data_IF_802502196218
#
_entry.id   IF_802502196218
#
_cell.length_a   1.000
_cell.length_b   1.000
_cell.length_c   1.000
_cell.angle_alpha   90.00
_cell.angle_beta   90.00
_cell.angle_gamma   90.00
#
_symmetry.space_group_name_H-M   'P 1'
#
loop_
_entity.id
_entity.type
_entity.pdbx_description
1 polymer ?
#
# COMPACT_ATOMS: atom_id res chain seq x y z
N UNK A 1 -6.76 -40.43 -13.06
CA UNK A 1 -5.70 -39.60 -13.33
C UNK A 1 -4.50 -39.49 -13.25
N UNK A 2 -3.91 -39.52 -14.67
CA UNK A 2 -2.62 -39.41 -14.97
C UNK A 2 -1.94 -38.17 -14.59
N UNK A 3 -1.36 -38.63 -13.61
CA UNK A 3 -0.07 -37.43 -12.94
C UNK A 3 0.56 -36.92 -13.73
N UNK A 4 0.65 -35.40 -13.70
CA UNK A 4 1.48 -34.81 -14.56
C UNK A 4 2.91 -34.46 -13.60
N UNK A 5 3.68 -35.55 -14.47
CA UNK A 5 5.31 -35.77 -13.74
C UNK A 5 5.81 -34.22 -13.94
N UNK A 6 6.39 -33.74 -13.09
CA UNK A 6 6.66 -32.54 -13.22
C UNK A 6 8.19 -32.40 -13.62
N UNK A 7 9.09 -32.22 -14.50
CA UNK A 7 10.31 -32.57 -14.88
C UNK A 7 11.37 -31.82 -14.45
N UNK A 8 10.72 -30.48 -13.84
CA UNK A 8 11.42 -29.44 -13.01
C UNK A 8 11.69 -29.81 -11.29
N UNK A 9 12.82 -30.13 -11.37
CA UNK A 9 12.88 -31.04 -9.92
C UNK A 9 12.90 -29.65 -9.02
N UNK A 10 12.38 -29.74 -7.20
CA UNK A 10 12.76 -29.18 -6.56
C UNK A 10 13.50 -29.02 -5.95
N UNK A 11 14.56 -27.85 -5.41
CA UNK A 11 15.77 -27.76 -5.27
C UNK A 11 16.80 -27.59 -6.28
N UNK A 12 16.51 -27.50 -7.49
CA UNK A 12 17.38 -27.24 -8.57
C UNK A 12 17.17 -25.91 -9.00
N UNK A 13 18.48 -25.51 -9.61
CA UNK A 13 18.38 -24.27 -10.47
C UNK A 13 18.39 -24.29 -11.97
N UNK A 14 17.52 -23.95 -12.83
CA UNK A 14 17.36 -23.53 -14.27
C UNK A 14 17.27 -21.98 -14.70
N UNK A 15 17.68 -22.13 -15.88
CA UNK A 15 17.42 -20.77 -16.88
C UNK A 15 16.41 -20.83 -17.55
N UNK A 16 15.90 -19.68 -17.81
CA UNK A 16 14.69 -19.60 -19.29
C UNK A 16 14.41 -17.86 -19.07
N UNK A 17 14.09 -17.57 -20.11
CA UNK A 17 13.38 -16.45 -20.53
C UNK A 17 11.77 -16.38 -19.99
N UNK A 18 11.95 -15.10 -19.37
CA UNK A 18 10.35 -14.47 -19.22
C UNK A 18 9.95 -13.64 -20.27
N UNK A 19 8.77 -14.63 -20.61
CA UNK A 19 7.76 -13.98 -21.58
C UNK A 19 6.65 -13.54 -20.90
N UNK A 20 6.05 -13.18 -20.10
CA UNK A 20 5.50 -11.95 -19.68
C UNK A 20 5.22 -12.36 -18.02
N UNK A 21 4.78 -11.12 -18.01
CA UNK A 21 4.44 -10.73 -16.00
C UNK A 21 2.96 -10.56 -15.54
N UNK A 22 2.38 -11.50 -15.24
CA UNK A 22 1.06 -11.30 -14.73
C UNK A 22 0.95 -10.72 -13.21
N UNK A 23 -0.33 -9.92 -13.25
CA UNK A 23 -0.30 -9.57 -11.48
C UNK A 23 0.04 -10.68 -10.05
N UNK A 24 0.03 -9.80 -9.08
CA UNK A 24 1.45 -8.77 -9.34
C UNK A 24 2.84 -8.20 -9.95
N UNK A 25 3.63 -9.61 -9.90
CA UNK A 25 4.63 -10.04 -10.17
C UNK A 25 5.25 -11.36 -10.45
N UNK A 26 3.98 -11.71 -11.21
CA UNK A 26 3.80 -13.38 -11.44
C UNK A 26 5.10 -13.91 -12.70
N UNK A 27 6.23 -13.70 -12.94
CA UNK A 27 6.40 -14.03 -14.44
C UNK A 27 6.40 -15.70 -14.96
N UNK A 28 5.84 -15.67 -16.11
CA UNK A 28 5.96 -17.19 -16.94
C UNK A 28 7.71 -16.86 -17.39
N UNK A 29 8.14 -17.91 -16.90
CA UNK A 29 9.52 -18.64 -17.49
C UNK A 29 9.26 -20.08 -17.83
N UNK A 30 9.86 -19.65 -19.20
CA UNK A 30 9.95 -21.22 -19.96
C UNK A 30 11.13 -21.64 -19.81
N UNK A 31 11.12 -23.33 -19.35
CA UNK A 31 12.66 -23.96 -19.29
C UNK A 31 12.76 -24.58 -20.35
N UNK A 32 13.05 -25.17 -21.38
CA UNK A 32 13.55 -25.95 -22.29
C UNK A 32 14.54 -26.78 -21.64
N UNK A 33 14.08 -28.58 -21.89
CA UNK A 33 14.60 -29.28 -21.17
C UNK A 33 15.95 -30.60 -22.24
N UNK A 34 16.66 -31.13 -21.66
CA UNK A 34 17.65 -31.32 -23.14
C UNK A 34 16.80 -32.85 -24.32
N UNK A 35 15.74 -32.84 -24.02
CA UNK A 35 14.51 -33.17 -25.11
C UNK A 35 14.06 -32.50 -26.10
N UNK A 36 14.13 -31.35 -25.50
CA UNK A 36 13.71 -30.07 -26.13
C UNK A 36 11.90 -29.44 -25.67
N UNK A 37 11.64 -30.06 -24.62
CA UNK A 37 10.18 -30.01 -24.26
C UNK A 37 10.21 -28.71 -23.13
N UNK A 38 9.25 -27.96 -23.31
CA UNK A 38 8.81 -26.38 -22.43
C UNK A 38 8.12 -27.07 -21.42
N UNK A 39 8.73 -26.53 -20.43
CA UNK A 39 7.94 -26.63 -18.84
C UNK A 39 7.71 -25.40 -18.09
N UNK A 40 6.88 -24.81 -17.83
CA UNK A 40 6.49 -23.56 -17.49
C UNK A 40 6.70 -23.50 -15.58
N UNK A 41 7.83 -22.08 -15.52
CA UNK A 41 7.78 -21.92 -13.80
C UNK A 41 7.14 -20.66 -14.18
N UNK A 42 7.15 -20.11 -12.09
CA UNK A 42 6.47 -18.73 -12.20
C UNK A 42 7.78 -18.46 -11.09
N UNK A 43 8.17 -17.25 -11.36
CA UNK A 43 9.49 -16.93 -11.18
C UNK A 43 8.91 -15.32 -10.50
N UNK A 44 9.20 -14.97 -9.18
CA UNK A 44 9.07 -13.59 -8.30
C UNK A 44 10.22 -12.29 -8.96
N UNK A 45 9.71 -11.08 -8.76
CA UNK A 45 10.74 -10.18 -8.99
C UNK A 45 11.82 -10.22 -10.65
N UNK A 46 10.62 -11.04 -11.28
CA UNK A 46 11.46 -10.40 -12.80
C UNK A 46 10.42 -9.67 -13.77
N UNK A 47 11.56 -8.93 -14.59
CA UNK A 47 10.96 -8.29 -15.88
C UNK A 47 11.02 -8.69 -17.07
N UNK A 48 9.86 -8.43 -17.71
CA UNK A 48 9.14 -9.52 -19.68
C UNK A 48 10.23 -9.16 -19.97
N UNK A 49 11.11 -10.16 -21.05
CA UNK A 49 12.19 -9.93 -21.52
C UNK A 49 13.76 -10.24 -21.34
N UNK A 50 13.92 -10.54 -19.53
CA UNK A 50 15.31 -10.86 -18.85
C UNK A 50 15.03 -12.40 -19.37
N UNK A 51 16.39 -12.82 -19.37
CA UNK A 51 16.85 -14.47 -19.26
C UNK A 51 16.76 -14.53 -17.40
N UNK A 52 16.30 -15.40 -16.84
CA UNK A 52 16.85 -15.49 -15.62
C UNK A 52 17.00 -16.55 -15.02
N UNK A 53 18.30 -17.03 -13.94
CA UNK A 53 18.65 -18.13 -13.57
C UNK A 53 17.72 -18.16 -12.16
N UNK A 54 17.14 -19.04 -11.89
CA UNK A 54 16.21 -19.28 -10.38
C UNK A 54 16.13 -20.75 -10.35
N UNK A 55 16.11 -21.02 -8.54
CA UNK A 55 15.98 -22.56 -7.81
C UNK A 55 14.04 -22.60 -7.64
N UNK A 56 13.87 -24.10 -8.09
CA UNK A 56 12.53 -24.35 -7.78
C UNK A 56 12.53 -24.52 -6.30
N UNK A 57 11.50 -23.68 -5.88
CA UNK A 57 10.94 -24.25 -4.51
C UNK A 57 9.66 -24.72 -4.29
N UNK A 58 9.09 -24.92 -4.80
CA UNK A 58 7.20 -25.44 -5.05
C UNK A 58 7.38 -25.56 -6.04
N UNK A 59 6.42 -27.07 -6.27
CA UNK A 59 5.99 -27.54 -7.30
C UNK A 59 3.98 -27.27 -6.88
N UNK A 60 3.60 -26.91 -7.69
CA UNK A 60 2.03 -26.17 -7.75
C UNK A 60 0.99 -27.24 -9.28
N UNK A 61 0.13 -27.76 -8.94
CA UNK A 61 -1.06 -27.81 -10.01
C UNK A 61 -0.75 -26.83 -11.87
N UNK A 62 -0.30 -27.50 -12.67
CA UNK A 62 0.14 -27.05 -13.98
C UNK A 62 1.35 -26.43 -13.94
N UNK A 63 2.35 -26.20 -12.66
CA UNK A 63 3.59 -25.20 -12.44
C UNK A 63 4.71 -25.57 -11.60
N UNK A 64 5.71 -25.05 -11.88
CA UNK A 64 6.72 -24.56 -10.63
C UNK A 64 6.60 -23.22 -10.26
N UNK A 65 6.93 -23.30 -8.88
CA UNK A 65 7.14 -21.90 -8.28
C UNK A 65 8.37 -21.92 -8.16
N UNK A 66 9.27 -20.95 -8.72
CA UNK A 66 10.40 -20.56 -8.80
C UNK A 66 11.43 -19.62 -7.81
N UNK A 67 12.33 -19.24 -7.09
CA UNK A 67 12.76 -17.94 -5.89
C UNK A 67 14.18 -17.56 -7.28
N UNK A 68 14.15 -16.17 -7.99
CA UNK A 68 14.75 -16.06 -8.54
C UNK A 68 16.25 -15.36 -7.96
N UNK A 69 17.35 -16.19 -8.84
CA UNK A 69 18.42 -16.37 -8.24
C UNK A 69 19.38 -15.18 -8.82
N UNK A 70 19.69 -15.04 -10.39
CA UNK A 70 20.28 -13.96 -10.82
C UNK A 70 19.48 -13.78 -12.26
N UNK A 71 19.78 -12.70 -12.34
CA UNK A 71 19.61 -12.16 -14.25
C UNK A 71 20.67 -12.38 -15.10
N UNK A 72 20.70 -12.88 -16.06
CA UNK A 72 21.83 -13.25 -16.89
C UNK A 72 21.44 -12.57 -17.29
N UNK A 73 20.87 -12.11 -18.69
CA UNK A 73 20.39 -11.43 -19.40
C UNK A 73 19.45 -10.26 -19.34
N UNK A 74 19.84 -8.99 -19.30
CA UNK A 74 18.82 -7.83 -18.61
C UNK A 74 17.67 -7.56 -20.00
N UNK A 75 16.98 -7.30 -19.70
CA UNK A 75 15.33 -6.83 -20.56
C UNK A 75 15.96 -5.83 -21.37
N UNK A 76 15.81 -5.47 -23.02
CA UNK A 76 15.30 -4.68 -23.30
C UNK A 76 15.14 -3.15 -22.80
N UNK A 77 13.46 -3.29 -21.68
CA UNK A 77 13.52 -2.48 -21.27
C UNK A 77 14.40 -1.60 -19.95
N UNK A 78 14.74 -2.68 -19.49
CA UNK A 78 15.51 -2.30 -18.38
C UNK A 78 16.73 -0.98 -18.32
N UNK A 79 16.98 0.01 -17.35
CA UNK A 79 18.12 0.49 -17.05
C UNK A 79 18.83 0.55 -16.14
N UNK A 80 19.32 1.33 -15.67
CA UNK A 80 20.00 1.39 -14.44
C UNK A 80 19.38 1.94 -13.21
N UNK A 81 19.34 1.33 -12.27
CA UNK A 81 18.29 2.00 -10.80
C UNK A 81 19.19 3.03 -10.50
N UNK A 82 18.20 3.73 -9.96
CA UNK A 82 18.57 4.92 -9.74
C UNK A 82 19.06 4.89 -7.80
N UNK A 83 18.52 4.08 -7.08
CA UNK A 83 18.86 3.15 -6.09
C UNK A 83 19.58 2.51 -5.69
N UNK A 84 21.18 2.63 -5.04
CA UNK A 84 21.76 1.85 -4.93
C UNK A 84 21.61 0.31 -4.15
N UNK A 85 20.60 0.40 -3.47
CA UNK A 85 19.89 -0.72 -2.77
C UNK A 85 19.14 -1.69 -3.50
N UNK A 86 18.82 -1.24 -4.82
CA UNK A 86 17.73 -1.85 -5.39
C UNK A 86 18.52 -3.49 -5.94
N UNK A 87 17.76 -4.46 -5.69
CA UNK A 87 18.14 -5.79 -5.86
C UNK A 87 18.58 -6.38 -4.58
N UNK A 88 18.61 -5.76 -3.69
CA UNK A 88 18.93 -6.43 -2.14
C UNK A 88 18.22 -5.67 -1.39
N UNK A 89 17.46 -4.57 -1.89
CA UNK A 89 16.51 -4.18 -0.76
C UNK A 89 14.99 -4.68 -1.37
N UNK A 90 13.88 -5.16 -0.44
CA UNK A 90 12.92 -5.86 -0.50
C UNK A 90 12.10 -4.73 -1.13
N UNK A 91 11.68 -3.62 -1.32
CA UNK A 91 10.92 -2.31 -1.29
C UNK A 91 10.17 -2.05 -2.90
N UNK A 92 11.32 -2.13 -3.66
CA UNK A 92 11.23 -1.90 -5.38
C UNK A 92 11.28 -3.33 -6.31
N UNK A 93 10.73 -3.28 -7.09
CA UNK A 93 10.85 -4.08 -8.52
C UNK A 93 10.88 -3.30 -9.92
N UNK A 94 10.64 -2.14 -10.29
CA UNK A 94 10.42 -1.84 -11.11
C UNK A 94 11.37 -0.49 -11.14
N UNK A 95 11.76 -0.36 -10.54
CA UNK A 95 13.18 0.75 -10.48
C UNK A 95 14.25 1.15 -11.72
N UNK A 96 14.36 -0.22 -12.37
CA UNK A 96 15.38 -0.36 -13.33
C UNK A 96 14.28 -0.20 -14.93
N UNK A 97 12.90 -0.08 -14.99
CA UNK A 97 12.24 -0.06 -15.74
C UNK A 97 11.79 1.66 -16.26
N UNK A 98 12.09 2.38 -17.08
CA UNK A 98 11.47 3.58 -17.90
C UNK A 98 10.17 3.63 -17.19
N UNK A 99 9.48 5.12 -16.39
CA UNK A 99 8.44 5.28 -15.61
C UNK A 99 7.35 4.91 -16.69
N UNK A 100 7.15 5.31 -17.76
CA UNK A 100 6.07 4.78 -18.53
C UNK A 100 6.39 3.90 -19.02
N UNK A 101 7.27 2.78 -18.78
CA UNK A 101 7.04 1.01 -19.30
C UNK A 101 6.87 0.66 -18.20
N UNK A 102 7.11 1.40 -17.16
CA UNK A 102 6.32 0.52 -15.34
C UNK A 102 4.78 0.67 -15.84
N UNK A 103 4.21 1.89 -16.04
CA UNK A 103 2.71 2.29 -16.05
C UNK A 103 2.37 1.43 -16.82
N UNK A 104 2.55 0.71 -18.34
CA UNK A 104 2.14 0.17 -19.09
C UNK A 104 1.74 -1.26 -18.36
N UNK A 105 3.12 -1.77 -18.25
CA UNK A 105 3.33 -3.23 -17.34
C UNK A 105 1.89 -3.36 -16.67
N UNK A 106 2.10 -2.41 -15.60
CA UNK A 106 0.98 -2.29 -14.67
C UNK A 106 -0.67 -1.86 -14.90
N UNK A 107 -0.51 -1.35 -16.43
CA UNK A 107 -1.37 -0.98 -16.95
C UNK A 107 -2.56 -2.47 -17.51
N UNK A 108 -1.63 -3.34 -18.50
CA UNK A 108 -1.56 -4.42 -19.26
C UNK A 108 -1.86 -5.57 -18.23
N UNK A 109 -1.36 -5.77 -16.59
CA UNK A 109 -1.29 -6.54 -15.90
C UNK A 109 -3.35 -6.86 -15.65
N UNK A 110 -3.28 -5.13 -15.17
CA UNK A 110 -4.86 -4.70 -14.39
C UNK A 110 -5.58 -5.44 -15.23
N UNK A 111 -5.92 -4.77 -16.86
CA UNK A 111 -6.94 -4.73 -17.46
C UNK A 111 -6.75 -5.88 -17.87
N UNK A 112 -5.77 -7.37 -18.32
CA UNK A 112 -5.67 -8.75 -18.34
C UNK A 112 -6.82 -9.34 -17.19
N UNK A 113 -6.36 -8.99 -15.88
CA UNK A 113 -6.56 -9.86 -14.86
C UNK A 113 -8.32 -9.67 -14.76
N UNK A 114 -8.81 -8.44 -15.22
CA UNK A 114 -10.45 -7.56 -14.97
C UNK A 114 -10.88 -8.34 -16.15
N UNK A 115 -10.38 -7.84 -17.23
CA UNK A 115 -11.44 -8.34 -18.58
C UNK A 115 -11.00 -10.39 -18.51
N UNK A 116 -10.91 -11.15 -17.55
CA UNK A 116 -10.99 -12.47 -17.34
C UNK A 116 -12.31 -12.67 -16.67
N UNK A 117 -12.62 -11.62 -16.16
CA UNK A 117 -13.97 -12.22 -14.48
C UNK A 117 -14.99 -10.91 -15.74
N UNK A 118 -14.93 -9.94 -16.35
CA UNK A 118 -16.17 -8.60 -16.47
C UNK A 118 -16.57 -9.01 -17.77
N UNK A 119 -17.90 -9.18 -17.57
CA UNK A 119 -18.87 -9.94 -18.55
C UNK A 119 -18.97 -8.15 -19.93
N UNK A 120 -18.48 -8.94 -20.75
CA UNK A 120 -18.26 -8.28 -21.80
C UNK A 120 -16.76 -7.44 -21.94
N UNK A 121 -16.69 -6.16 -23.02
CA UNK A 121 -15.78 -5.63 -23.26
C UNK A 121 -15.78 -4.62 -22.00
N UNK A 122 -14.62 -4.74 -21.25
CA UNK A 122 -13.90 -4.18 -20.07
C UNK A 122 -13.66 -2.36 -20.15
N UNK A 123 -14.64 -1.61 -19.59
CA UNK A 123 -14.12 -0.29 -20.14
C UNK A 123 -13.15 0.35 -19.65
N UNK A 124 -11.77 0.02 -20.25
CA UNK A 124 -10.84 0.58 -19.60
C UNK A 124 -10.44 1.65 -19.72
N UNK A 125 -10.00 2.63 -18.88
CA UNK A 125 -9.50 4.19 -19.56
C UNK A 125 -8.15 4.14 -19.28
N UNK A 126 -7.28 2.98 -19.10
CA UNK A 126 -6.20 3.21 -19.00
C UNK A 126 -5.67 3.29 -17.69
N UNK A 127 -4.36 4.27 -17.17
CA UNK A 127 -3.48 4.03 -15.89
C UNK A 127 -3.18 5.82 -15.99
N UNK A 128 -3.31 6.21 -15.03
CA UNK A 128 -3.10 7.49 -14.35
C UNK A 128 -1.60 7.68 -13.14
N UNK A 129 -0.17 8.25 -14.11
CA UNK A 129 0.73 7.77 -13.17
C UNK A 129 0.68 8.98 -12.00
N UNK A 130 1.59 8.79 -10.96
CA UNK A 130 2.19 9.42 -9.93
C UNK A 130 2.30 10.83 -10.62
N UNK A 131 2.23 11.68 -9.80
CA UNK A 131 2.89 13.46 -10.01
C UNK A 131 4.31 13.34 -9.90
N UNK A 132 4.59 12.51 -9.20
CA UNK A 132 6.10 12.50 -8.98
C UNK A 132 6.50 10.80 -8.22
N UNK A 133 7.61 10.74 -9.06
CA UNK A 133 8.23 9.12 -8.95
C UNK A 133 9.47 8.83 -8.37
N UNK A 134 9.74 9.45 -7.57
CA UNK A 134 10.90 9.51 -6.57
C UNK A 134 10.85 10.58 -5.14
N UNK A 135 10.85 10.25 -4.18
CA UNK A 135 10.77 11.19 -2.93
C UNK A 135 9.53 11.48 -2.54
N UNK A 136 8.22 10.14 -3.08
CA UNK A 136 6.79 10.57 -2.74
C UNK A 136 6.33 10.02 -1.59
N UNK A 137 7.13 9.03 -1.02
CA UNK A 137 6.99 8.36 0.19
C UNK A 137 6.65 9.27 1.61
N UNK A 138 5.10 9.25 2.22
CA UNK A 138 5.01 10.35 3.35
C UNK A 138 5.45 9.66 4.90
N UNK A 139 5.51 7.91 4.80
CA UNK A 139 5.09 7.36 5.74
C UNK A 139 6.39 6.33 5.55
N UNK A 140 7.49 6.04 6.13
CA UNK A 140 7.83 5.16 6.37
C UNK A 140 8.13 3.85 7.67
N UNK A 141 8.08 2.72 7.78
CA UNK A 141 8.20 1.98 9.09
C UNK A 141 9.76 1.35 8.56
N UNK A 142 11.46 1.88 9.47
CA UNK A 142 12.57 0.49 9.00
C UNK A 142 12.44 -0.03 10.53
N UNK A 143 12.96 -1.09 10.15
CA UNK A 143 13.42 -2.17 11.11
C UNK A 143 14.51 -2.06 11.71
N UNK A 144 15.05 -2.50 12.76
CA UNK A 144 16.28 -2.48 13.19
C UNK A 144 16.83 -4.44 13.66
N UNK A 145 17.91 -4.42 13.29
CA UNK A 145 18.26 -5.42 12.83
C UNK A 145 19.21 -5.90 12.60
N UNK A 146 20.15 -6.80 12.37
CA UNK A 146 21.38 -7.06 11.36
C UNK A 146 21.34 -7.42 9.97
N UNK A 147 22.22 -6.78 9.31
CA UNK A 147 22.65 -7.22 7.95
C UNK A 147 22.68 -8.14 7.56
N UNK A 148 23.11 -9.03 8.14
CA UNK A 148 22.93 -10.99 8.08
C UNK A 148 23.27 -11.21 9.38
N UNK A 149 23.10 -12.81 9.32
CA UNK A 149 23.31 -13.29 11.01
C UNK A 149 24.32 -13.43 11.87
N UNK A 150 24.23 -12.81 13.01
CA UNK A 150 25.52 -12.25 13.84
C UNK A 150 26.10 -11.42 13.05
N UNK A 151 26.12 -10.45 12.27
CA UNK A 151 26.43 -9.40 11.74
C UNK A 151 26.25 -7.79 12.53
N UNK A 152 26.75 -6.59 12.01
CA UNK A 152 26.45 -5.05 12.61
C UNK A 152 25.14 -5.00 12.42
N UNK A 153 24.64 -4.28 13.62
CA UNK A 153 23.61 -3.77 13.72
C UNK A 153 23.27 -2.59 12.30
N UNK A 154 21.94 -2.56 12.02
CA UNK A 154 21.67 -1.97 10.80
C UNK A 154 19.94 -1.45 11.24
N UNK A 155 19.92 -0.33 10.47
CA UNK A 155 18.52 0.52 10.72
C UNK A 155 17.70 0.41 9.19
N UNK A 156 16.96 0.03 8.56
CA UNK A 156 16.52 0.29 7.29
C UNK A 156 15.30 -1.10 6.94
N UNK A 157 15.31 -1.27 5.94
CA UNK A 157 14.35 -2.37 5.21
C UNK A 157 15.11 -3.95 4.43
N UNK A 158 14.19 -4.96 4.98
CA UNK A 158 13.65 -6.18 4.73
C UNK A 158 14.87 -6.55 3.52
N UNK A 159 15.61 -7.68 3.61
CA UNK A 159 16.42 -7.96 2.69
C UNK A 159 15.48 -8.94 1.66
N UNK A 160 15.70 -8.13 -0.05
CA UNK A 160 15.02 -9.74 -0.59
C UNK A 160 15.18 -10.55 -0.62
N UNK A 161 13.82 -11.38 0.10
CA UNK A 161 13.59 -13.25 0.03
C UNK A 161 14.61 -13.26 1.51
N UNK A 162 14.84 -12.67 2.31
CA UNK A 162 14.80 -12.66 3.61
C UNK A 162 14.01 -11.88 4.82
N UNK A 163 13.87 -12.55 5.79
CA UNK A 163 12.76 -11.84 6.83
C UNK A 163 13.85 -11.13 8.01
N UNK A 164 14.99 -11.81 8.07
CA UNK A 164 15.77 -11.30 9.26
C UNK A 164 16.90 -10.51 8.50
N UNK A 165 17.57 -10.04 7.54
CA UNK A 165 18.75 -9.63 7.15
C UNK A 165 18.12 -8.12 7.05
N UNK A 166 18.45 -6.42 7.91
CA UNK A 166 18.05 -5.92 6.83
C UNK A 166 19.28 -4.89 5.90
N UNK A 167 18.93 -4.40 4.89
CA UNK A 167 19.27 -3.33 4.70
C UNK A 167 19.67 -1.90 4.69
N UNK A 168 20.49 -1.25 5.69
CA UNK A 168 20.46 0.13 5.69
C UNK A 168 20.01 0.45 4.36
N UNK A 169 19.54 1.57 4.50
CA UNK A 169 18.88 2.30 3.41
C UNK A 169 18.91 3.99 3.15
N UNK A 170 20.32 4.18 3.83
CA UNK A 170 20.41 5.45 4.08
C UNK A 170 20.44 6.44 1.97
N UNK A 171 20.24 5.68 1.29
CA UNK A 171 20.31 6.37 -0.25
C UNK A 171 18.87 6.25 -0.95
N UNK A 172 17.72 5.20 -0.28
CA UNK A 172 16.58 5.27 -0.79
C UNK A 172 16.23 6.35 -1.45
N UNK A 173 15.61 6.14 -2.67
CA UNK A 173 15.13 7.19 -3.69
C UNK A 173 13.60 7.70 -3.61
N UNK A 174 12.82 6.24 -2.75
CA UNK A 174 11.17 6.97 -2.85
C UNK A 174 10.97 7.63 -1.57
N UNK A 175 12.01 7.94 -0.82
CA UNK A 175 12.35 9.04 0.51
C UNK A 175 13.11 9.79 0.29
N UNK A 176 12.31 11.33 0.97
CA UNK A 176 13.33 12.59 0.75
C UNK A 176 14.52 12.06 1.62
N UNK A 177 15.39 13.95 1.19
CA UNK A 177 16.76 13.79 2.49
C UNK A 177 16.54 13.58 3.58
N UNK A 178 15.20 14.26 4.06
CA UNK A 178 15.06 14.39 5.55
C UNK A 178 14.84 13.12 6.11
N UNK A 179 14.25 12.38 5.45
CA UNK A 179 14.08 11.08 5.95
C UNK A 179 15.71 10.19 6.16
N UNK A 180 16.38 10.26 5.20
CA UNK A 180 17.71 9.89 4.65
C UNK A 180 18.32 10.73 6.66
N UNK A 181 18.24 11.58 6.56
CA UNK A 181 19.76 12.07 7.29
C UNK A 181 18.88 11.42 8.72
N UNK A 182 17.60 11.44 9.28
CA UNK A 182 16.93 10.88 10.38
C UNK A 182 17.32 9.11 10.33
N UNK A 183 17.38 8.79 9.77
CA UNK A 183 17.64 7.45 9.69
C UNK A 183 19.44 7.16 9.74
N UNK A 184 20.33 8.08 9.20
CA UNK A 184 21.41 8.29 9.35
C UNK A 184 21.82 8.11 10.95
N UNK A 185 20.93 9.52 11.54
CA UNK A 185 21.16 10.11 12.94
C UNK A 185 20.91 8.82 14.01
N UNK A 186 19.72 7.92 13.68
CA UNK A 186 18.91 7.21 14.52
C UNK A 186 20.29 5.95 14.72
N UNK A 187 20.62 5.74 13.01
CA UNK A 187 21.18 4.23 13.28
C UNK A 187 22.51 4.39 14.12
N UNK A 188 23.23 6.02 13.63
CA UNK A 188 24.43 6.20 14.17
C UNK A 188 24.61 5.76 15.79
N UNK A 189 23.39 6.74 16.19
CA UNK A 189 23.53 6.98 17.53
C UNK A 189 22.90 5.14 18.37
N UNK A 190 22.53 4.63 18.04
CA UNK A 190 21.95 3.37 18.15
C UNK A 190 23.54 2.39 18.46
N UNK A 191 24.16 2.43 17.31
CA UNK A 191 25.61 1.68 16.98
C UNK A 191 26.30 2.49 18.42
N UNK A 192 26.35 4.00 18.28
CA UNK A 192 27.20 4.08 19.01
C UNK A 192 26.84 3.91 20.82
N UNK A 193 25.39 4.03 21.04
CA UNK A 193 25.41 3.72 22.49
C UNK A 193 25.05 1.72 22.86
N UNK A 194 25.64 1.18 21.34
CA UNK A 194 25.64 -0.13 21.90
C UNK A 194 24.10 -0.74 22.13
N UNK A 195 22.92 0.09 21.23
CA UNK A 195 21.74 -0.73 21.77
C UNK A 195 21.20 -2.09 21.14
N UNK A 196 20.91 -3.03 21.72
CA UNK A 196 20.56 -4.39 21.48
C UNK A 196 19.45 -4.18 20.62
N UNK A 197 18.98 -4.54 19.43
CA UNK A 197 18.23 -5.00 18.70
C UNK A 197 17.10 -5.97 19.26
N UNK A 198 15.85 -5.99 19.09
CA UNK A 198 14.67 -7.28 19.37
C UNK A 198 15.38 -8.46 18.50
N UNK A 199 15.64 -9.64 18.61
CA UNK A 199 15.55 -10.75 18.00
C UNK A 199 14.36 -11.19 17.62
N UNK A 200 13.68 -11.52 16.54
CA UNK A 200 12.28 -11.97 16.15
C UNK A 200 12.65 -13.45 16.64
N UNK A 201 13.19 -14.37 16.81
CA UNK A 201 13.36 -15.55 17.60
C UNK A 201 12.83 -15.74 18.88
N UNK A 202 14.19 -15.04 19.54
CA UNK A 202 13.79 -15.32 20.85
C UNK A 202 12.82 -13.90 21.57
N UNK A 203 12.68 -13.13 21.25
CA UNK A 203 11.85 -12.08 21.22
C UNK A 203 13.03 -11.25 22.68
N UNK A 204 14.05 -11.54 22.48
CA UNK A 204 14.94 -10.97 23.61
C UNK A 204 15.53 -9.16 22.73
N UNK A 205 15.82 -8.23 23.59
CA UNK A 205 16.46 -7.11 22.89
C UNK A 205 15.83 -6.05 23.22
N UNK A 206 15.99 -4.84 22.71
CA UNK A 206 15.63 -3.70 23.26
C UNK A 206 15.14 -2.63 21.57
N UNK A 207 15.68 -2.26 20.46
CA UNK A 207 15.23 -1.67 19.47
C UNK A 207 14.57 -2.40 18.60
N UNK A 208 12.90 -1.80 17.62
CA UNK A 208 12.73 -2.34 16.95
C UNK A 208 12.16 -2.11 16.17
N UNK A 209 11.40 -0.73 15.62
CA UNK A 209 11.45 0.03 13.93
C UNK A 209 11.82 1.87 14.69
N UNK A 210 11.87 2.12 13.69
CA UNK A 210 11.91 3.64 13.26
C UNK A 210 10.84 4.30 12.53
N UNK A 211 9.67 4.95 13.05
CA UNK A 211 8.39 5.13 11.99
C UNK A 211 8.86 6.58 11.79
N UNK A 212 8.96 7.36 10.42
CA UNK A 212 9.05 8.57 10.43
C UNK A 212 8.08 8.98 8.91
N UNK A 213 7.70 9.98 9.70
CA UNK A 213 6.13 10.86 8.88
C UNK A 213 6.84 12.37 8.20
N UNK A 214 6.47 12.22 7.27
CA UNK A 214 6.50 14.00 6.55
C UNK A 214 5.52 14.51 6.17
N UNK A 215 5.03 15.66 6.06
CA UNK A 215 4.11 16.47 5.34
C UNK A 215 4.34 16.86 3.85
N UNK A 216 3.46 16.21 2.99
CA UNK A 216 4.10 16.79 1.53
C UNK A 216 4.13 18.18 1.48
N UNK A 217 3.12 18.97 1.93
CA UNK A 217 2.53 20.13 1.31
C UNK A 217 2.79 21.11 2.92
N UNK A 218 3.16 20.68 4.06
CA UNK A 218 3.26 21.79 5.48
C UNK A 218 4.81 21.49 5.34
N UNK A 219 5.50 20.08 5.32
CA UNK A 219 6.62 20.08 5.06
C UNK A 219 7.10 19.26 6.89
N UNK A 220 6.16 19.55 7.99
CA UNK A 220 6.01 19.05 9.31
C UNK A 220 6.51 17.59 9.13
N UNK A 221 7.36 17.23 9.96
CA UNK A 221 8.07 16.15 10.50
C UNK A 221 7.77 15.35 11.40
N UNK A 222 7.85 13.91 11.79
CA UNK A 222 7.45 13.39 13.29
C UNK A 222 8.39 12.13 12.98
N UNK A 223 8.49 11.92 14.24
CA UNK A 223 9.61 10.84 14.33
C UNK A 223 9.42 9.91 15.88
N UNK A 224 8.96 8.44 15.36
CA UNK A 224 9.01 7.91 16.62
C UNK A 224 9.42 6.60 16.21
N UNK A 225 10.00 6.32 17.65
CA UNK A 225 11.28 5.56 18.03
C UNK A 225 10.13 4.21 18.80
N UNK A 226 10.22 2.99 18.47
CA UNK A 226 9.74 2.09 18.79
C UNK A 226 10.46 0.74 19.23
N UNK A 227 10.30 0.73 21.02
CA UNK A 227 11.63 -0.31 21.53
C UNK A 227 10.59 -1.16 22.24
N UNK A 228 10.94 -2.10 22.91
CA UNK A 228 10.23 -3.54 24.05
C UNK A 228 10.66 -2.43 25.05
N UNK A 229 9.84 -3.04 26.33
CA UNK A 229 9.92 -2.76 27.67
C UNK A 229 11.64 -3.28 28.42
N UNK A 230 12.05 -4.12 27.87
CA UNK A 230 13.02 -4.44 28.27
C UNK A 230 14.03 -4.00 29.07
N UNK A 231 14.24 -2.67 28.32
CA UNK A 231 15.86 -1.92 28.54
C UNK A 231 14.82 -0.45 28.64
N UNK A 232 15.51 0.44 29.70
CA UNK A 232 15.68 1.32 29.86
C UNK A 232 16.52 2.45 29.57
N UNK A 233 16.20 3.54 29.06
CA UNK A 233 17.24 3.97 28.25
C UNK A 233 16.70 5.68 28.00
N UNK A 234 17.44 6.35 28.07
CA UNK A 234 17.72 7.93 27.93
C UNK A 234 17.83 8.18 26.75
N UNK A 235 16.67 8.85 25.37
CA UNK A 235 16.71 9.17 24.52
C UNK A 235 16.85 10.64 24.27
N UNK A 236 17.26 11.66 25.26
CA UNK A 236 17.22 12.85 25.22
C UNK A 236 18.80 13.38 24.53
N UNK A 237 19.75 12.58 24.66
CA UNK A 237 20.91 12.82 23.76
C UNK A 237 20.40 12.30 22.41
N UNK A 238 19.57 11.60 22.09
CA UNK A 238 19.49 11.59 20.40
C UNK A 238 18.07 12.51 20.15
N UNK A 239 17.00 12.78 21.11
CA UNK A 239 16.17 13.82 20.80
C UNK A 239 17.44 15.49 20.61
N UNK A 240 18.24 15.86 20.99
CA UNK A 240 19.36 16.32 20.64
C UNK A 240 19.97 16.28 19.34
N UNK A 241 20.57 15.27 19.17
CA UNK A 241 20.67 15.25 17.54
C UNK A 241 19.84 15.20 16.84
N UNK A 242 18.39 15.14 16.54
CA UNK A 242 17.67 15.23 16.06
C UNK A 242 17.18 16.88 15.64
N UNK A 243 17.21 17.16 16.48
CA UNK A 243 16.77 18.61 16.78
C UNK A 243 17.76 19.37 16.02
N UNK A 244 19.32 19.26 16.34
CA UNK A 244 20.36 19.61 15.41
C UNK A 244 20.31 19.37 14.10
N UNK A 245 19.48 18.43 13.44
CA UNK A 245 20.17 18.60 12.04
C UNK A 245 18.76 19.65 10.82
N UNK A 246 19.52 19.87 10.03
CA UNK A 246 19.36 20.80 8.87
C UNK A 246 18.17 20.00 8.34
N UNK A 247 16.75 20.16 8.33
CA UNK A 247 16.21 19.89 7.50
C UNK A 247 15.29 20.46 6.45
N UNK A 248 15.27 19.78 5.17
CA UNK A 248 14.33 20.72 4.40
C UNK A 248 12.87 21.21 4.62
N UNK A 249 12.71 20.20 5.60
CA UNK A 249 11.13 20.52 6.07
C UNK A 249 11.31 21.04 7.99
N UNK A 250 10.08 20.71 8.51
CA UNK A 250 10.60 20.78 10.01
C UNK A 250 9.93 20.00 11.00
N UNK A 251 11.09 19.36 11.99
CA UNK A 251 10.62 18.23 12.77
C UNK A 251 9.80 19.24 13.60
N UNK A 252 8.58 18.80 13.98
CA UNK A 252 7.79 18.98 14.72
C UNK A 252 7.54 18.23 15.78
N UNK A 253 8.22 16.96 15.76
CA UNK A 253 7.73 15.57 17.00
C UNK A 253 8.64 14.71 17.07
N UNK A 254 9.17 14.39 18.30
CA UNK A 254 9.97 12.61 18.87
C UNK A 254 8.59 12.57 19.17
N UNK A 255 8.70 11.16 19.28
CA UNK A 255 8.11 10.10 19.90
C UNK A 255 8.71 9.08 20.64
N UNK A 256 8.39 8.54 21.42
CA UNK A 256 8.85 7.05 21.60
C UNK A 256 7.72 6.01 22.01
N UNK A 257 7.49 4.85 21.30
CA UNK A 257 6.42 3.50 21.15
C UNK A 257 6.94 2.43 22.21
N UNK A 258 6.58 2.17 23.34
CA UNK A 258 6.41 0.40 23.30
C UNK A 258 5.86 -0.22 22.75
N UNK A 259 6.35 -1.14 22.47
CA UNK A 259 5.85 -2.22 21.86
C UNK A 259 6.42 -3.73 22.60
N UNK A 260 5.60 -4.73 22.83
CA UNK A 260 6.22 -5.82 23.75
C UNK A 260 5.29 -6.93 22.84
N UNK A 261 4.62 -6.47 21.98
CA UNK A 261 4.10 -7.62 21.35
C UNK A 261 4.96 -8.48 20.25
N UNK A 262 4.53 -9.88 20.56
CA UNK A 262 5.34 -10.92 19.78
C UNK A 262 5.45 -10.87 18.04
N UNK A 263 4.47 -9.93 17.61
CA UNK A 263 4.03 -9.70 16.03
C UNK A 263 5.26 -8.70 16.02
N UNK A 264 5.79 -8.95 14.52
CA UNK A 264 6.63 -8.29 13.79
C UNK A 264 6.03 -7.09 12.98
N UNK A 265 5.69 -5.93 13.68
CA UNK A 265 4.32 -5.02 13.12
C UNK A 265 4.67 -3.73 14.67
N UNK A 266 4.47 -2.75 14.40
CA UNK A 266 4.03 -1.64 15.42
C UNK A 266 3.05 -0.97 15.31
N UNK A 267 2.90 -1.59 17.09
CA UNK A 267 1.59 -1.89 17.63
C UNK A 267 2.12 -0.42 18.73
N UNK A 268 0.94 -0.05 19.08
CA UNK A 268 0.63 0.88 19.55
C UNK A 268 0.04 0.58 21.44
N UNK A 269 1.22 0.15 22.36
CA UNK A 269 0.73 0.09 23.75
C UNK A 269 1.10 1.24 24.63
N UNK A 270 2.01 1.57 24.27
CA UNK A 270 2.45 3.35 25.25
C UNK A 270 3.03 3.93 24.34
N UNK A 271 2.46 4.97 24.14
CA UNK A 271 3.72 6.31 23.36
C UNK A 271 3.67 7.05 24.84
N UNK A 272 5.02 7.97 24.65
CA UNK A 272 5.72 8.89 25.35
C UNK A 272 5.65 9.96 24.16
N UNK A 273 5.85 11.13 24.47
CA UNK A 273 6.01 12.55 23.90
C UNK A 273 7.61 13.02 24.24
N UNK A 274 8.69 13.15 23.47
CA UNK A 274 9.63 13.01 23.66
C UNK A 274 10.36 14.70 23.51
N UNK A 275 9.41 15.31 22.30
CA UNK A 275 9.35 16.69 21.84
C UNK A 275 8.45 17.04 21.05
N UNK A 276 7.95 18.63 21.00
CA UNK A 276 7.32 18.53 19.98
C UNK A 276 5.93 18.33 20.43
N UNK A 277 4.87 17.81 19.29
CA UNK A 277 3.73 17.22 19.17
C UNK A 277 3.77 16.24 18.20
N UNK A 278 2.48 15.29 18.88
CA UNK A 278 2.31 13.75 18.39
C UNK A 278 2.06 13.92 17.23
N UNK A 279 2.03 14.51 16.56
CA UNK A 279 1.17 14.81 15.03
C UNK A 279 1.89 15.69 13.96
N UNK A 280 1.20 15.56 12.83
CA UNK A 280 1.94 16.34 11.78
C UNK A 280 0.14 16.77 11.16
N UNK A 281 0.24 17.75 10.27
CA UNK A 281 -0.70 18.66 9.54
C UNK A 281 0.00 18.17 8.07
N UNK A 282 -1.21 17.65 7.42
CA UNK A 282 -1.10 17.44 5.78
C UNK A 282 -2.43 17.86 5.14
N UNK A 283 -2.38 18.00 3.71
CA UNK A 283 -3.03 19.09 2.90
C UNK A 283 -3.53 18.10 1.83
N UNK A 284 -4.39 17.82 1.54
CA UNK A 284 -4.77 17.12 1.06
C UNK A 284 -6.52 17.95 -0.17
N UNK A 285 -6.38 17.99 -1.55
CA UNK A 285 -7.07 19.16 -2.27
C UNK A 285 -8.22 20.12 -1.29
N UNK A 286 -6.80 20.78 -0.73
CA UNK A 286 -7.56 21.81 0.31
C UNK A 286 -7.97 21.45 1.31
N UNK A 287 -8.15 20.51 2.34
CA UNK A 287 -8.79 19.77 3.30
C UNK A 287 -7.28 19.71 4.20
N UNK A 288 -7.28 19.90 5.41
CA UNK A 288 -6.41 19.68 6.34
C UNK A 288 -6.71 18.52 6.86
N UNK A 289 -5.79 17.95 6.95
CA UNK A 289 -5.76 16.34 7.68
C UNK A 289 -4.57 15.86 9.58
N UNK A 290 -4.94 16.13 10.64
CA UNK A 290 -4.15 15.72 11.65
C UNK A 290 -3.79 14.47 11.77
N UNK A 291 -2.52 14.17 11.27
CA UNK A 291 -1.98 12.64 11.19
C UNK A 291 -1.20 12.30 12.35
N UNK A 292 -1.52 11.59 13.64
CA UNK A 292 -0.51 10.73 13.93
C UNK A 292 0.35 9.31 13.71
N UNK A 293 1.34 9.20 14.22
CA UNK A 293 2.21 7.90 13.92
C UNK A 293 1.62 7.04 13.43
N UNK A 294 0.38 6.71 14.15
CA UNK A 294 -0.77 5.49 13.64
C UNK A 294 -1.56 5.68 13.38
N UNK A 295 -2.29 6.72 12.73
CA UNK A 295 -3.32 7.51 11.67
C UNK A 295 -2.94 6.60 10.46
N UNK A 296 -4.46 5.67 9.63
CA UNK A 296 -4.32 5.24 8.16
C UNK A 296 -4.03 6.55 7.50
N UNK A 297 -3.36 6.99 7.00
CA UNK A 297 -3.21 7.56 5.78
C UNK A 297 -2.63 7.19 4.76
N UNK A 298 -2.96 7.92 3.21
CA UNK A 298 -2.19 7.31 2.29
C UNK A 298 -0.72 7.78 2.00
N UNK A 299 0.27 6.54 1.86
CA UNK A 299 1.97 6.88 2.04
C UNK A 299 2.14 7.84 0.64
N UNK A 300 1.55 8.14 -0.20
CA UNK A 300 2.19 9.25 -1.04
C UNK A 300 1.01 10.35 -1.51
N UNK A 301 1.01 11.44 -1.05
CA UNK A 301 -0.48 12.23 -0.85
C UNK A 301 -0.20 13.15 -2.38
N UNK A 302 0.45 13.08 -3.00
CA UNK A 302 -0.13 13.50 -4.73
C UNK A 302 -0.06 12.26 -5.05
N UNK A 303 0.10 11.40 -5.12
CA UNK A 303 -0.80 10.70 -5.57
C UNK A 303 -2.07 10.21 -5.40
N UNK A 304 -2.56 10.49 -4.11
CA UNK A 304 -3.96 10.24 -3.24
C UNK A 304 -4.66 11.54 -3.97
N UNK A 305 -4.01 12.30 -4.08
CA UNK A 305 -4.75 13.56 -4.63
C UNK A 305 -5.43 13.37 -6.30
N UNK A 306 -4.38 12.39 -6.94
CA UNK A 306 -4.99 12.10 -8.21
C UNK A 306 -6.45 10.46 -7.93
N UNK A 307 -5.60 9.85 -6.91
CA UNK A 307 -6.96 8.55 -6.67
C UNK A 307 -8.06 8.94 -6.13
N UNK A 308 -8.41 9.94 -5.26
CA UNK A 308 -9.74 10.75 -5.12
C UNK A 308 -10.39 11.50 -5.75
N UNK A 309 -9.42 12.48 -6.60
CA UNK A 309 -9.93 13.08 -7.64
C UNK A 309 -10.42 12.06 -8.49
N UNK A 310 -10.19 10.93 -9.23
CA UNK A 310 -10.92 10.25 -10.38
C UNK A 310 -11.94 9.03 -9.54
N UNK A 311 -11.57 9.19 -8.36
CA UNK A 311 -13.08 8.46 -7.06
C UNK A 311 -14.31 9.53 -7.73
N UNK A 312 -13.62 10.77 -7.30
CA UNK A 312 -14.58 12.10 -7.11
C UNK A 312 -15.25 12.28 -8.76
N UNK A 313 -14.63 12.01 -9.67
CA UNK A 313 -14.95 12.30 -10.94
C UNK A 313 -16.03 10.97 -11.32
N UNK A 314 -15.43 9.94 -10.90
CA UNK A 314 -16.78 8.70 -11.41
C UNK A 314 -18.03 8.71 -10.82
N UNK A 315 -18.07 9.21 -8.98
CA UNK A 315 -19.46 9.70 -8.59
C UNK A 315 -20.02 10.92 -9.28
N UNK A 316 -19.27 11.47 -9.69
CA UNK A 316 -19.91 12.95 -10.37
C UNK A 316 -20.65 12.39 -11.73
N UNK A 317 -20.16 11.65 -12.36
CA UNK A 317 -20.76 11.01 -13.99
C UNK A 317 -21.35 10.26 -13.55
N UNK A 318 -21.88 9.93 -12.68
CA UNK A 318 -23.08 8.72 -11.93
C UNK A 318 -24.68 10.09 -12.44
N UNK A 319 -24.68 11.37 -12.79
CA UNK A 319 -25.87 11.99 -13.20
C UNK A 319 -26.27 12.78 -11.95
N UNK A 320 -25.37 12.65 -11.36
CA UNK A 320 -25.76 13.47 -9.56
C UNK A 320 -25.14 14.83 -10.12
N UNK A 321 -26.35 15.91 -10.42
CA UNK A 321 -26.08 17.37 -10.73
C UNK A 321 -26.94 17.66 -11.68
N UNK A 322 -27.46 17.17 -12.69
CA UNK A 322 -27.95 17.05 -14.28
C UNK A 322 -29.45 17.77 -13.55
N UNK A 323 -30.24 17.31 -12.71
CA UNK A 323 -31.09 18.02 -12.15
C UNK A 323 -31.05 18.86 -10.72
N UNK A 324 -31.25 20.13 -11.63
CA UNK A 324 -30.99 21.38 -10.74
C UNK A 324 -31.63 21.38 -9.00
N UNK A 325 -30.51 20.73 -8.50
CA UNK A 325 -30.96 21.20 -6.60
C UNK A 325 -30.71 19.69 -5.97
N UNK A 326 -30.27 18.60 -6.47
CA UNK A 326 -30.37 17.42 -5.89
C UNK A 326 -28.73 17.22 -5.32
N UNK A 327 -28.25 17.27 -4.75
CA UNK A 327 -26.87 16.19 -4.35
C UNK A 327 -27.17 15.06 -3.53
N UNK A 328 -26.61 14.01 -4.40
CA UNK A 328 -26.28 12.56 -3.47
C UNK A 328 -26.30 12.58 -2.06
N UNK A 329 -27.22 11.72 -0.96
CA UNK A 329 -26.58 10.69 0.08
C UNK A 329 -25.71 9.72 -0.58
N UNK A 330 -24.49 9.94 0.18
CA UNK A 330 -22.97 9.43 0.36
C UNK A 330 -22.45 8.09 0.91
N UNK A 331 -22.93 7.16 1.13
CA UNK A 331 -21.87 6.26 1.75
C UNK A 331 -20.44 5.71 1.58
N UNK A 332 -19.75 5.98 2.20
CA UNK A 332 -18.03 5.82 2.45
C UNK A 332 -17.93 4.68 3.55
N UNK A 333 -17.98 3.64 2.68
CA UNK A 333 -17.60 2.48 3.63
C UNK A 333 -16.27 1.62 3.66
N UNK A 334 -15.68 1.31 4.90
CA UNK A 334 -14.20 1.26 5.34
C UNK A 334 -13.49 2.70 5.22
N UNK A 335 -13.92 4.29 6.05
CA UNK A 335 -13.61 5.43 5.45
C UNK A 335 -12.22 5.48 6.50
N UNK A 336 -12.03 4.84 7.05
CA UNK A 336 -10.49 5.04 7.78
C UNK A 336 -10.64 6.35 9.01
N UNK A 337 -9.58 7.64 8.63
CA UNK A 337 -9.82 8.91 9.02
C UNK A 337 -11.01 9.77 8.22
N UNK A 338 -11.85 9.07 7.31
CA UNK A 338 -12.64 9.94 6.97
C UNK A 338 -11.95 10.69 5.45
N UNK A 339 -11.15 10.45 5.08
CA UNK A 339 -10.51 11.39 4.08
C UNK A 339 -11.54 11.58 3.03
N UNK A 340 -11.70 9.81 2.55
CA UNK A 340 -12.44 10.40 0.94
C UNK A 340 -14.29 10.93 1.65
N UNK A 341 -14.52 10.52 2.50
CA UNK A 341 -15.62 11.06 2.93
C UNK A 341 -15.85 12.51 2.89
N UNK A 342 -14.54 13.23 3.66
CA UNK A 342 -14.26 14.56 3.18
C UNK A 342 -14.12 15.64 2.14
N UNK A 343 -13.67 14.64 1.31
CA UNK A 343 -13.20 15.01 0.21
C UNK A 343 -14.75 15.07 -1.11
N UNK A 344 -15.57 14.33 -0.62
CA UNK A 344 -16.91 14.16 -1.28
C UNK A 344 -17.62 14.93 -0.75
N UNK A 345 -17.61 15.25 0.66
CA UNK A 345 -18.48 16.52 0.91
C UNK A 345 -18.89 17.72 0.20
N UNK A 346 -18.08 18.14 -0.85
CA UNK A 346 -18.81 19.37 -1.97
C UNK A 346 -19.53 18.95 -2.66
N UNK A 347 -19.88 17.60 -2.87
CA UNK A 347 -20.59 17.39 -4.05
C UNK A 347 -21.63 16.04 -3.50
N UNK A 348 -21.98 16.03 -2.28
CA UNK A 348 -22.64 15.47 -1.86
C UNK A 348 -24.07 16.04 -0.36
N UNK A 349 -25.13 16.09 -0.41
CA UNK A 349 -26.14 16.52 0.48
C UNK A 349 -25.50 16.25 1.99
N UNK A 350 -25.81 14.37 1.67
CA UNK A 350 -25.20 14.32 3.10
C UNK A 350 -23.59 13.16 3.00
N UNK A 351 -22.79 13.05 3.60
CA UNK A 351 -21.74 11.72 3.66
C UNK A 351 -22.02 10.98 4.68
N UNK A 352 -21.81 9.55 4.81
CA UNK A 352 -21.65 8.77 5.98
C UNK A 352 -20.97 7.78 5.95
N UNK A 353 -19.84 7.95 6.63
CA UNK A 353 -18.71 6.64 6.91
C UNK A 353 -18.68 6.38 7.89
N UNK A 354 -18.55 4.68 7.51
CA UNK A 354 -18.15 3.66 8.37
C UNK A 354 -17.05 3.24 8.60
N UNK A 355 -16.43 2.94 9.46
CA UNK A 355 -15.41 2.31 10.30
C UNK A 355 -15.28 1.47 11.71
N UNK A 356 -14.72 0.50 11.57
CA UNK A 356 -14.87 -0.60 12.68
C UNK A 356 -13.79 0.21 13.66
N UNK A 357 -12.57 0.68 13.27
CA UNK A 357 -11.73 1.28 14.40
C UNK A 357 -12.02 2.73 14.83
N UNK A 358 -12.46 2.79 16.78
CA UNK A 358 -13.61 3.67 16.91
C UNK A 358 -12.17 5.03 17.22
N UNK A 359 -10.85 5.05 17.17
CA UNK A 359 -9.45 6.03 17.12
C UNK A 359 -10.00 6.78 15.59
N UNK A 360 -9.79 6.17 14.63
CA UNK A 360 -10.03 6.03 13.19
C UNK A 360 -11.16 7.30 13.07
N UNK A 361 -12.33 6.84 13.44
CA UNK A 361 -13.98 7.66 13.64
C UNK A 361 -13.77 9.07 14.15
N UNK A 362 -12.97 8.78 15.28
CA UNK A 362 -12.78 10.39 16.52
C UNK A 362 -11.78 11.16 15.83
N UNK A 363 -10.60 10.52 14.85
CA UNK A 363 -9.65 11.12 14.14
C UNK A 363 -10.82 11.92 13.13
N UNK A 364 -11.70 11.46 12.40
CA UNK A 364 -12.02 11.95 11.12
C UNK A 364 -13.18 12.99 11.54
N UNK A 365 -13.89 12.59 12.66
CA UNK A 365 -14.87 13.89 13.21
C UNK A 365 -14.26 14.84 13.71
N UNK A 366 -12.92 14.85 14.07
CA UNK A 366 -12.07 15.99 14.60
C UNK A 366 -11.78 16.62 13.62
N UNK A 367 -10.98 15.89 11.92
CA UNK A 367 -10.43 16.26 11.02
C UNK A 367 -11.72 17.32 10.05
N UNK A 368 -12.87 16.81 10.34
CA UNK A 368 -14.31 16.80 9.59
C UNK A 368 -14.76 18.52 10.06
N UNK A 369 -14.41 18.73 11.63
CA UNK A 369 -14.97 19.70 12.08
C UNK A 369 -14.16 20.77 12.07
N UNK A 370 -12.51 20.33 12.00
CA UNK A 370 -11.53 21.30 11.43
C UNK A 370 -11.62 22.00 9.93
N UNK A 371 -12.06 20.95 9.11
CA UNK A 371 -12.57 21.85 7.97
C UNK A 371 -13.92 22.42 7.29
N UNK A 372 -14.73 22.30 8.89
CA UNK A 372 -15.80 22.92 8.81
C UNK A 372 -16.66 22.61 8.09
N UNK A 373 -16.39 21.16 7.88
CA UNK A 373 -17.62 20.29 7.08
C UNK A 373 -18.71 20.11 7.87
N UNK A 374 -19.84 20.09 7.43
CA UNK A 374 -21.28 19.86 8.49
C UNK A 374 -22.04 18.37 7.96
N UNK A 375 -21.46 18.05 6.69
CA UNK A 375 -23.07 17.49 6.09
C UNK A 375 -21.87 15.64 6.14
N UNK A 376 -21.02 15.83 6.75
CA UNK A 376 -20.25 14.49 7.24
C UNK A 376 -20.41 13.98 8.42
N UNK A 377 -20.95 12.26 8.69
CA UNK A 377 -21.18 11.65 9.55
C UNK A 377 -20.30 10.67 10.25
N UNK A 378 -19.74 10.05 10.90
CA UNK A 378 -19.00 9.08 11.23
C UNK A 378 -19.10 8.15 12.31
N UNK A 379 -19.47 6.54 11.65
CA UNK A 379 -20.07 6.02 12.64
C UNK A 379 -18.97 4.86 12.79
N UNK A 380 -18.58 4.61 14.26
CA UNK A 380 -17.72 3.44 14.44
C UNK A 380 -18.33 2.50 15.00
N UNK A 381 -18.70 1.44 13.61
CA UNK A 381 -19.38 -0.28 14.20
C UNK A 381 -18.83 -0.75 12.75
N UNK A 382 -19.01 -1.93 13.37
CA UNK A 382 -18.95 -3.00 11.73
C UNK A 382 -19.78 -3.10 10.77
N UNK A 383 -19.23 -2.75 8.87
CA UNK A 383 -19.91 -2.40 7.99
C UNK A 383 -21.65 -2.96 8.19
N UNK A 384 -21.39 -4.15 8.47
CA UNK A 384 -22.75 -5.61 8.41
C UNK A 384 -23.57 -4.83 9.86
N UNK A 385 -23.08 -4.69 10.62
CA UNK A 385 -23.58 -3.61 11.61
C UNK A 385 -24.88 -2.58 11.68
N UNK A 386 -23.15 -1.92 10.74
CA UNK A 386 -23.72 -0.29 10.89
C UNK A 386 -25.01 -0.15 9.58
N UNK A 387 -25.01 -0.83 8.20
CA UNK A 387 -26.28 -1.24 7.42
C UNK A 387 -27.53 -1.34 8.12
N UNK A 388 -27.73 -2.01 8.83
CA UNK A 388 -29.04 -2.07 9.74
C UNK A 388 -29.59 -1.10 10.15
N UNK A 389 -28.71 0.14 11.13
CA UNK A 389 -29.34 1.14 11.48
C UNK A 389 -29.04 1.90 11.45
N UNK A 390 -28.64 2.15 9.96
CA UNK A 390 -28.30 3.70 9.29
C UNK A 390 -29.98 3.99 9.00
N UNK A 391 -30.89 4.98 8.93
CA UNK A 391 -32.15 5.23 8.75
C UNK A 391 -32.13 5.53 7.27
N UNK A 392 -30.85 6.47 6.64
CA UNK A 392 -31.51 7.24 5.51
C UNK A 392 -30.90 6.89 4.61
N UNK A 393 -31.53 6.06 3.64
CA UNK A 393 -30.66 5.03 2.57
C UNK A 393 -29.55 5.79 1.41
N UNK A 394 -28.78 5.36 0.92
CA UNK A 394 -27.77 6.35 0.27
C UNK A 394 -28.22 5.94 -1.11
N UNK A 395 -28.11 7.19 -1.60
CA UNK A 395 -27.94 7.09 -3.28
C UNK A 395 -26.90 6.42 -3.97
N UNK A 396 -25.64 6.52 -3.68
CA UNK A 396 -24.17 6.13 -3.94
C UNK A 396 -23.58 5.52 -3.01
N UNK A 397 -23.06 4.53 -3.21
CA UNK A 397 -21.78 3.89 -2.32
C UNK A 397 -20.07 3.82 -2.58
N UNK A 398 -19.64 4.43 -1.84
CA UNK A 398 -18.01 4.41 -2.15
C UNK A 398 -17.32 3.25 -1.25
N UNK A 399 -17.15 2.37 -1.41
CA UNK A 399 -16.16 0.99 -1.38
C UNK A 399 -14.83 1.21 -1.35
N UNK A 400 -13.56 1.44 -0.11
CA UNK A 400 -12.35 1.31 -0.34
C UNK A 400 -11.57 0.14 0.91
N UNK A 401 -12.36 -0.89 0.63
CA UNK A 401 -11.81 -1.93 0.99
C UNK A 401 -10.83 -2.75 1.43
N UNK A 402 -10.27 -3.15 2.64
CA UNK A 402 -8.74 -3.40 2.96
C UNK A 402 -8.15 -4.76 1.88
N UNK A 403 -7.15 -4.85 1.46
CA UNK A 403 -6.15 -5.62 0.80
C UNK A 403 -6.58 -6.76 0.29
N UNK A 404 -7.45 -7.42 1.53
CA UNK A 404 -7.94 -8.78 0.99
C UNK A 404 -9.77 -9.14 0.51
N UNK A 405 -10.50 -7.90 0.03
CA UNK A 405 -11.45 -6.89 -0.50
C UNK A 405 -12.42 -7.15 0.88
N UNK A 406 -13.88 -7.61 -0.03
CA UNK A 406 -14.91 -7.14 0.86
C UNK A 406 -15.46 -8.79 1.27
N UNK A 407 -15.80 -8.77 2.87
CA UNK A 407 -15.58 -9.78 3.18
C UNK A 407 -17.27 -10.12 2.68
N UNK A 408 -17.27 -11.91 2.20
CA UNK A 408 -18.81 -11.76 1.57
C UNK A 408 -20.13 -12.10 2.20
N UNK A 409 -20.11 -12.25 3.25
CA UNK A 409 -21.38 -11.44 3.77
C UNK A 409 -21.51 -9.61 3.88
N UNK A 410 -20.71 -9.41 3.86
CA UNK A 410 -20.65 -7.62 3.82
C UNK A 410 -21.19 -7.61 2.36
N UNK A 411 -20.51 -8.36 1.48
CA UNK A 411 -20.36 -7.56 0.00
C UNK A 411 -21.53 -7.69 -0.38
N UNK A 412 -22.66 -9.05 0.28
CA UNK A 412 -24.48 -9.51 -0.12
C UNK A 412 -25.28 -8.22 0.45
N UNK A 413 -24.57 -7.98 2.09
CA UNK A 413 -25.41 -6.91 2.23
C UNK A 413 -25.17 -5.59 1.84
N UNK A 414 -24.29 -5.40 1.11
CA UNK A 414 -24.20 -3.88 0.61
C UNK A 414 -25.00 -3.96 -0.70
N UNK A 415 -24.93 -5.42 -0.93
CA UNK A 415 -25.59 -5.40 -3.33
C UNK A 415 -27.29 -5.26 -2.51
N UNK A 416 -27.89 -5.93 -1.23
CA UNK A 416 -29.09 -5.96 -0.96
C UNK A 416 -30.04 -4.59 -0.44
N UNK A 417 -28.72 -3.80 -0.67
CA UNK A 417 -29.10 -2.46 0.21
C UNK A 417 -29.31 -1.37 -1.52
N UNK A 418 -29.47 -2.25 -2.23
CA UNK A 418 -29.86 -1.92 -3.70
C UNK A 418 -29.59 -0.30 -4.46
N UNK A 419 -28.62 0.00 -4.19
CA UNK A 419 -27.70 1.53 -4.77
C UNK A 419 -28.00 1.05 -6.11
N UNK A 420 -28.52 2.35 -7.03
CA UNK A 420 -27.98 1.78 -8.40
C UNK A 420 -26.49 2.19 -8.97
N UNK A 421 -25.51 2.85 -8.11
CA UNK A 421 -24.51 3.16 -8.62
C UNK A 421 -23.59 2.92 -7.04
N UNK A 422 -21.99 2.37 -7.47
CA UNK A 422 -21.17 2.62 -6.28
C UNK A 422 -19.52 2.71 -7.29
N UNK A 423 -19.01 2.96 -6.55
CA UNK A 423 -17.57 2.97 -7.30
C UNK A 423 -16.41 2.47 -5.87
N UNK A 424 -15.86 1.44 -6.32
CA UNK A 424 -14.90 0.41 -5.17
C UNK A 424 -13.38 1.06 -5.99
N UNK A 425 -12.91 1.24 -5.22
CA UNK A 425 -11.36 1.80 -5.37
C UNK A 425 -10.68 0.26 -4.20
N UNK A 426 -9.66 -0.20 -4.96
CA UNK A 426 -8.89 -0.95 -4.77
C UNK A 426 -7.11 -1.23 -4.85
N UNK A 427 -6.68 -1.30 -3.83
CA UNK A 427 -5.13 -1.76 -3.32
C UNK A 427 -5.02 -3.20 -4.19
N UNK A 428 -5.70 -4.18 -4.11
CA UNK A 428 -5.01 -5.21 -5.17
C UNK A 428 -6.30 -5.68 -5.97
N UNK A 429 -6.23 -5.57 -6.98
CA UNK A 429 -7.00 -6.10 -8.16
C UNK A 429 -7.57 -7.60 -8.11
N UNK A 430 -6.60 -8.46 -7.95
CA UNK A 430 -7.19 -9.77 -7.34
C UNK A 430 -8.10 -10.17 -6.69
N UNK A 431 -7.85 -9.04 -5.65
CA UNK A 431 -9.57 -9.03 -4.52
C UNK A 431 -10.99 -8.33 -5.44
N UNK A 432 -10.39 -7.29 -5.77
CA UNK A 432 -11.65 -6.37 -6.80
C UNK A 432 -12.12 -7.65 -7.80
N UNK A 433 -11.32 -8.06 -8.37
CA UNK A 433 -12.00 -9.40 -9.60
C UNK A 433 -12.57 -10.24 -8.72
N UNK A 434 -12.39 -11.11 -7.69
CA UNK A 434 -13.05 -11.64 -6.95
C UNK A 434 -14.38 -11.11 -6.55
N UNK A 435 -14.42 -9.98 -6.32
CA UNK A 435 -15.76 -9.20 -5.79
C UNK A 435 -16.64 -8.43 -6.80
N UNK A 436 -16.23 -8.38 -7.89
CA UNK A 436 -16.62 -8.14 -9.35
C UNK A 436 -17.08 -9.40 -9.77
N UNK A 437 -16.85 -10.83 -9.49
CA UNK A 437 -17.99 -11.60 -10.10
C UNK A 437 -19.47 -11.83 -9.39
N UNK A 438 -19.24 -11.65 -7.70
CA UNK A 438 -20.41 -11.72 -7.12
C UNK A 438 -21.14 -10.51 -7.54
N UNK A 439 -20.88 -9.43 -7.51
CA UNK A 439 -21.24 -8.20 -8.23
C UNK A 439 -22.11 -8.10 -9.47
N UNK A 440 -21.38 -8.80 -10.49
CA UNK A 440 -22.33 -8.79 -11.71
C UNK A 440 -23.56 -9.94 -11.67
N UNK A 441 -23.32 -11.16 -10.96
CA UNK A 441 -24.28 -12.16 -10.92
C UNK A 441 -25.29 -11.96 -10.02
N UNK A 442 -25.02 -10.65 -9.13
CA UNK A 442 -26.19 -9.65 -8.77
C UNK A 442 -26.94 -8.59 -9.50
N UNK A 443 -26.31 -8.24 -10.56
CA UNK A 443 -26.75 -7.69 -11.58
C UNK A 443 -26.11 -5.99 -11.69
N UNK A 444 -25.52 -5.71 -11.33
CA UNK A 444 -24.19 -4.47 -11.76
C UNK A 444 -22.93 -4.86 -12.84
N UNK A 445 -23.20 -3.92 -13.14
CA UNK A 445 -22.31 -3.76 -14.12
C UNK A 445 -20.99 -2.80 -14.06
N UNK A 446 -19.91 -3.24 -14.75
CA UNK A 446 -18.98 -2.21 -15.02
C UNK A 446 -19.11 -1.22 -15.75
N UNK A 447 -18.89 -0.04 -15.19
CA UNK A 447 -19.17 1.49 -16.61
C UNK A 447 -18.41 2.12 -16.68
N UNK A 448 -17.07 2.39 -15.69
CA UNK A 448 -15.81 2.74 -16.19
C UNK A 448 -14.66 2.20 -15.18
N UNK A 449 -13.52 1.92 -15.72
CA UNK A 449 -12.43 1.26 -14.60
C UNK A 449 -11.04 2.30 -15.35
N UNK A 450 -10.27 2.84 -14.09
CA UNK A 450 -9.24 3.11 -14.48
C UNK A 450 -8.07 2.72 -12.99
N UNK A 451 -7.07 2.76 -13.55
CA UNK A 451 -5.94 2.50 -12.23
C UNK A 451 -5.02 3.81 -12.30
N UNK A 452 -4.51 3.51 -10.96
CA UNK A 452 -3.82 5.03 -10.51
C UNK A 452 -2.54 4.51 -9.96
N UNK A 453 -1.49 4.81 -10.17
CA UNK A 453 0.06 4.45 -10.18
C UNK A 453 0.51 5.27 -8.23
N UNK A 454 -0.16 4.97 -7.61
CA UNK A 454 0.49 5.26 -6.21
C UNK A 454 1.73 5.10 -5.98
N UNK A 455 2.57 4.07 -6.37
CA UNK A 455 3.62 3.45 -5.66
C UNK A 455 4.59 3.32 -7.14
N UNK A 456 5.10 4.38 -7.46
CA UNK A 456 6.34 3.94 -8.66
C UNK A 456 7.09 3.13 -8.07
N UNK A 457 7.71 2.56 -9.16
CA UNK A 457 9.12 1.63 -8.75
C UNK A 457 8.76 0.48 -7.93
N UNK A 458 7.26 -0.11 -7.25
CA UNK A 458 6.96 -1.31 -7.35
C UNK A 458 5.79 -1.98 -7.91
N UNK A 459 5.25 -3.14 -7.52
CA UNK A 459 4.35 -3.63 -8.34
C UNK A 459 2.86 -3.56 -7.86
N UNK A 460 2.99 -2.30 -6.96
CA UNK A 460 1.46 -1.71 -6.49
C UNK A 460 0.58 -0.75 -7.26
N UNK A 461 -0.59 -0.85 -7.48
CA UNK A 461 -1.33 0.05 -8.11
C UNK A 461 -2.90 -0.06 -7.80
N UNK A 462 -3.51 1.50 -7.22
CA UNK A 462 -4.84 1.02 -7.16
C UNK A 462 -5.72 1.18 -8.39
N UNK A 463 -6.62 0.78 -8.43
CA UNK A 463 -7.63 0.59 -9.45
C UNK A 463 -9.12 1.13 -8.69
N UNK A 464 -9.91 1.93 -9.61
CA UNK A 464 -11.29 2.55 -9.52
C UNK A 464 -11.73 2.13 -10.15
N UNK A 465 -13.21 1.49 -9.61
CA UNK A 465 -14.00 0.78 -11.08
C UNK A 465 -15.76 1.35 -10.53
N UNK A 466 -16.34 1.53 -11.18
CA UNK A 466 -17.59 2.71 -11.49
C UNK A 466 -18.44 1.41 -11.89
N UNK A 467 -19.42 0.79 -10.66
CA UNK A 467 -20.52 0.18 -11.39
C UNK A 467 -22.01 1.07 -11.21
N UNK A 468 -23.08 0.10 -11.91
CA UNK A 468 -24.33 0.70 -12.18
C UNK A 468 -24.86 -0.76 -12.09
N UNK A 469 -26.24 -0.92 -11.17
CA UNK A 469 -27.34 -1.50 -11.09
C UNK A 469 -27.94 -1.41 -12.37
N UNK A 470 -28.26 -3.01 -12.94
CA UNK A 470 -28.69 -2.72 -14.38
C UNK A 470 -30.21 -4.11 -14.11
N UNK A 471 -30.26 -4.54 -12.85
CA UNK A 471 -31.44 -5.66 -12.58
C UNK A 471 -30.29 -7.10 -12.94
N UNK A 472 -31.37 -8.18 -12.65
CA UNK A 472 -30.77 -9.41 -12.98
C UNK A 472 -31.45 -9.82 -14.44
#
# INVERSE_FOLDING_TARGET
MCGMEYRLKKGSVYEGKVEKVDFPNKATVWVTDEDGQKEKAIVKNAIPGQTVRFCVNKKRKGHCEGRLMEVVEKSPLQTNPACPHFGKCGGCTYQTVAYKEQLKIKSTQVEKLLSEVVSGELPFEGIIGSPVTEEYRNKMEFSFGDEYKDGPLALGLHKRNSMYDIVPVTECKIIDEDYRKILTCVQNYAIEKELPFQHKLSHEGYLRHLLVRKSVKTGQILVDIVTTTQIEHDFTELVNRLTSIEYKGTLTGVLHTFNDSLADAVINEKTELLYGQDYIEEELLGLRFKITPFSFFQTNSLGAEVLYSKAREYVLSGGFGDVAGSKPVIYDLYTGTGTIAQMLSPVASKVIGVEIVAEAVEAAKKNAAQNGLTNCEFIADDVLKALDNIEIKPDFILLDPPRDGIHPKALEKIIDYGVDRMVYISCKPTSLARDLVTLQERGYKVEKCCCVDMFPGTVHVESVVLMQYCGK
#
